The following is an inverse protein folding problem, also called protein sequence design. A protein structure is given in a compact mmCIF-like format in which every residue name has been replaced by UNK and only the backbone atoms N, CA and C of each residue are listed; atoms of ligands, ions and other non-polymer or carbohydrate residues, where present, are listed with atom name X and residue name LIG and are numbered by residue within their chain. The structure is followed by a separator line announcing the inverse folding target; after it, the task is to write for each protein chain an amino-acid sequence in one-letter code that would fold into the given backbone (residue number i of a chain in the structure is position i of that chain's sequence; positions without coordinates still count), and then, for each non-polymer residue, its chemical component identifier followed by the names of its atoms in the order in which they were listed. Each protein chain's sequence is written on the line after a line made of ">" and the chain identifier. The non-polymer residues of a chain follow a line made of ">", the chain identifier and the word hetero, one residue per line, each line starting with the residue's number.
data_IF_629339281693
#
_entry.id   IF_629339281693
#
_cell.length_a   1.000
_cell.length_b   1.000
_cell.length_c   1.000
_cell.angle_alpha   90.00
_cell.angle_beta   90.00
_cell.angle_gamma   90.00
#
_symmetry.space_group_name_H-M   'P 1'
#
loop_
_entity.id
_entity.type
_entity.pdbx_description
1 polymer ?
#
# COMPACT_ATOMS: atom_id res chain seq x y z
N UNK A 1 -2.08 33.34 -7.78
CA UNK A 1 -3.01 31.87 -7.41
C UNK A 1 -2.36 31.04 -7.07
N UNK A 2 -2.94 30.16 -5.59
CA UNK A 2 -2.39 29.31 -4.25
C UNK A 2 -2.11 28.16 -5.04
N UNK A 3 -0.75 27.53 -5.43
CA UNK A 3 -0.79 26.22 -5.62
C UNK A 3 -0.16 25.85 -3.86
N UNK A 4 -1.18 25.52 -3.29
CA UNK A 4 -0.93 24.57 -2.38
C UNK A 4 -1.88 23.47 -1.84
N UNK A 5 -2.27 22.17 -2.95
CA UNK A 5 -2.62 21.05 -1.75
C UNK A 5 -2.80 19.75 -2.10
N UNK A 6 -1.41 20.47 -3.50
CA UNK A 6 -0.92 18.79 -3.55
C UNK A 6 0.46 17.99 -2.61
N UNK A 7 0.07 18.56 -1.62
CA UNK A 7 1.23 17.83 -0.38
C UNK A 7 0.97 16.64 0.31
N UNK A 8 1.00 15.73 -0.25
CA UNK A 8 0.74 14.25 0.13
C UNK A 8 -0.16 13.40 -0.01
N UNK A 9 -0.50 13.03 -1.43
CA UNK A 9 -1.47 12.25 -1.67
C UNK A 9 -1.67 10.86 -1.59
N UNK A 10 -0.44 10.39 -1.08
CA UNK A 10 -0.06 8.84 -1.06
C UNK A 10 -0.31 9.14 0.35
N UNK A 11 0.10 10.16 1.69
CA UNK A 11 0.05 9.83 2.57
C UNK A 11 -1.66 10.21 3.38
N UNK A 12 -2.24 10.97 2.40
CA UNK A 12 -3.82 11.57 2.93
C UNK A 12 -4.86 9.77 2.04
N UNK A 13 -4.12 9.18 1.19
CA UNK A 13 -5.14 7.76 0.75
C UNK A 13 -4.42 7.29 1.88
N UNK A 14 -3.80 7.03 2.42
CA UNK A 14 -3.10 6.08 3.77
C UNK A 14 -3.97 6.68 5.48
N UNK A 15 -3.99 7.75 5.13
CA UNK A 15 -4.71 7.96 5.93
C UNK A 15 -6.33 8.11 6.28
N UNK A 16 -7.31 7.74 5.46
CA UNK A 16 -8.20 7.09 4.92
C UNK A 16 -8.00 5.66 5.32
N UNK A 17 -6.88 5.33 4.57
CA UNK A 17 -7.45 3.71 4.06
C UNK A 17 -7.36 2.64 5.68
N UNK A 18 -6.44 3.35 6.54
CA UNK A 18 -5.96 2.77 7.57
C UNK A 18 -6.92 2.63 8.66
N UNK A 19 -7.98 3.53 8.51
CA UNK A 19 -8.78 3.94 9.59
C UNK A 19 -10.10 2.58 9.95
N UNK A 20 -10.13 2.06 9.04
CA UNK A 20 -10.80 0.83 8.83
C UNK A 20 -10.37 -0.19 8.33
N UNK A 21 -11.11 -1.47 9.12
CA UNK A 21 -10.52 -2.79 8.20
C UNK A 21 -10.26 -2.81 6.83
N UNK A 22 -9.12 -3.27 6.40
CA UNK A 22 -8.72 -3.23 5.50
C UNK A 22 -9.63 -4.35 4.21
N UNK A 23 -10.19 -5.07 4.37
CA UNK A 23 -11.51 -5.74 3.60
C UNK A 23 -12.37 -4.94 3.59
N UNK A 24 -12.93 -3.74 4.26
CA UNK A 24 -14.02 -2.39 4.00
C UNK A 24 -13.38 -1.32 3.49
N UNK A 25 -12.02 -1.82 3.18
CA UNK A 25 -11.51 -0.10 2.54
C UNK A 25 -11.80 0.75 1.51
N UNK A 26 -12.28 2.19 1.49
CA UNK A 26 -12.60 3.24 0.64
C UNK A 26 -11.79 2.69 -0.59
N UNK A 27 -12.75 2.28 -1.98
CA UNK A 27 -12.62 2.11 -3.02
C UNK A 27 -11.93 3.52 -3.98
N UNK A 28 -11.74 4.86 -3.13
CA UNK A 28 -11.19 5.93 -4.09
C UNK A 28 -10.27 6.17 -3.55
N UNK A 29 -9.89 6.03 -2.27
CA UNK A 29 -8.19 5.88 -1.10
C UNK A 29 -7.97 5.15 -1.60
N UNK A 30 -8.31 4.11 -2.06
CA UNK A 30 -7.41 2.78 -2.81
C UNK A 30 -6.65 2.79 -3.85
N UNK A 31 -7.58 3.26 -4.83
CA UNK A 31 -7.35 3.58 -6.20
C UNK A 31 -5.96 4.22 -6.01
N UNK A 32 -6.51 5.70 -5.10
CA UNK A 32 -5.74 6.98 -5.04
C UNK A 32 -4.60 6.39 -4.54
N UNK A 33 -4.30 5.98 -3.76
CA UNK A 33 -2.83 5.01 -3.24
C UNK A 33 -1.88 4.49 -4.06
N UNK A 34 -2.72 3.48 -4.72
CA UNK A 34 -2.10 2.58 -5.27
C UNK A 34 -1.49 3.67 -6.85
N UNK A 35 -2.46 4.23 -7.56
CA UNK A 35 -1.80 5.33 -8.19
C UNK A 35 -0.70 5.65 -7.81
N UNK A 36 -0.23 6.46 -7.23
CA UNK A 36 0.61 6.99 -6.74
C UNK A 36 1.91 6.06 -6.62
N UNK A 37 1.82 4.80 -5.86
CA UNK A 37 2.61 4.28 -6.02
C UNK A 37 3.34 3.73 -7.60
N UNK A 38 2.43 3.72 -8.20
CA UNK A 38 2.54 2.40 -9.45
C UNK A 38 2.74 3.85 -10.37
N UNK A 39 2.31 4.75 -10.47
CA UNK A 39 2.59 6.23 -11.70
C UNK A 39 2.81 7.05 -11.28
N UNK A 40 2.71 7.76 -10.22
CA UNK A 40 3.53 9.28 -9.81
C UNK A 40 5.02 9.21 -9.58
N UNK A 41 5.37 10.25 -10.01
CA UNK A 41 7.24 10.74 -9.77
C UNK A 41 7.12 11.21 -8.28
N UNK A 42 5.90 11.03 -7.60
CA UNK A 42 5.95 11.08 -6.09
C UNK A 42 6.77 10.75 -5.75
N UNK A 43 7.88 11.04 -4.59
CA UNK A 43 8.91 10.54 -3.74
C UNK A 43 8.14 9.54 -2.28
N UNK A 44 8.14 8.84 -2.29
CA UNK A 44 7.20 7.43 -1.65
C UNK A 44 8.05 7.31 -0.40
N UNK A 45 9.03 8.26 -0.06
CA UNK A 45 9.59 8.58 1.57
C UNK A 45 8.89 9.70 1.99
N UNK A 46 8.83 10.15 1.05
CA UNK A 46 8.43 11.81 1.64
C UNK A 46 6.90 11.58 2.03
N UNK A 47 6.24 10.93 1.33
CA UNK A 47 4.52 10.31 1.44
C UNK A 47 4.85 9.47 3.16
N UNK A 48 5.74 8.98 3.25
CA UNK A 48 5.52 7.62 4.05
C UNK A 48 6.07 8.65 5.52
N UNK A 49 6.99 9.47 5.31
CA UNK A 49 7.54 10.48 6.00
C UNK A 49 6.35 11.13 6.89
N UNK A 50 5.39 11.96 6.02
CA UNK A 50 4.17 12.67 6.29
C UNK A 50 3.13 11.83 6.74
N UNK A 51 3.10 10.58 6.30
CA UNK A 51 2.11 9.56 7.04
C UNK A 51 2.91 9.39 8.85
N UNK A 52 3.61 8.79 9.02
CA UNK A 52 4.47 8.67 10.20
C UNK A 52 4.12 9.69 11.10
N UNK A 53 4.12 10.78 10.83
CA UNK A 53 3.87 12.34 11.31
C UNK A 53 2.59 12.26 12.39
N UNK A 54 1.91 11.74 11.75
CA UNK A 54 -0.35 11.80 12.58
C UNK A 54 -0.02 10.26 12.70
N UNK A 55 0.57 9.46 12.41
CA UNK A 55 -0.54 8.37 12.68
C UNK A 55 1.12 7.56 13.67
N UNK A 56 0.68 7.32 14.82
CA UNK A 56 1.62 6.23 16.42
C UNK A 56 0.81 5.14 16.75
N UNK A 57 -0.58 4.81 15.77
CA UNK A 57 -1.38 3.31 16.33
C UNK A 57 -0.82 2.40 15.72
N UNK A 58 -0.37 1.70 16.27
CA UNK A 58 0.61 0.36 15.66
C UNK A 58 -0.34 -0.70 14.23
N UNK A 59 -1.74 -0.26 14.53
CA UNK A 59 -2.43 -1.52 13.53
C UNK A 59 -1.99 -0.66 12.64
N UNK A 60 -2.54 0.86 12.33
CA UNK A 60 -2.82 1.98 11.33
C UNK A 60 -1.39 1.53 10.31
N UNK A 61 -0.45 1.79 11.34
CA UNK A 61 0.75 1.66 10.35
C UNK A 61 1.43 0.37 10.18
N UNK A 62 0.93 -0.82 10.71
CA UNK A 62 0.79 -2.19 9.97
C UNK A 62 -0.04 -2.23 8.40
N UNK A 63 -1.49 -1.84 8.58
CA UNK A 63 -2.05 -1.22 7.48
C UNK A 63 -1.04 -0.54 6.23
N UNK A 64 -0.54 0.52 6.58
CA UNK A 64 -0.12 1.20 5.74
C UNK A 64 0.81 0.38 5.21
N UNK A 65 1.67 -0.54 5.84
CA UNK A 65 3.15 -0.82 5.72
C UNK A 65 2.74 -1.99 4.72
N UNK A 66 1.41 -3.11 5.37
CA UNK A 66 0.90 -4.25 4.09
C UNK A 66 0.45 -3.59 2.97
N UNK A 67 -0.33 -2.34 2.84
CA UNK A 67 -0.51 -1.49 1.73
C UNK A 67 0.59 -0.76 0.49
N UNK A 68 1.10 -0.21 1.54
CA UNK A 68 2.47 -0.42 0.07
C UNK A 68 3.73 -1.50 -0.33
N UNK A 69 3.80 -2.69 1.13
CA UNK A 69 4.02 -3.64 -0.06
C UNK A 69 3.59 -4.55 -0.84
N UNK A 70 1.99 -4.63 -0.57
CA UNK A 70 1.29 -5.15 -1.64
C UNK A 70 0.87 -4.78 -3.11
N UNK A 71 1.08 -2.96 -2.90
CA UNK A 71 1.53 -2.59 -4.55
C UNK A 71 2.67 -2.56 -5.26
N UNK A 72 3.64 -3.44 -4.50
CA UNK A 72 4.35 -3.38 -5.01
C UNK A 72 4.34 -5.15 -5.78
N UNK A 73 4.00 -5.59 -5.89
CA UNK A 73 3.55 -7.22 -5.92
C UNK A 73 2.38 -7.03 -7.53
N UNK A 74 2.22 -6.47 -7.86
CA UNK A 74 1.27 -5.74 -9.05
C UNK A 74 2.04 -5.89 -10.23
N UNK A 75 2.17 -6.48 -11.17
CA UNK A 75 2.98 -6.71 -12.61
C UNK A 75 2.79 -5.14 -13.56
N UNK A 76 2.47 -4.34 -13.12
CA UNK A 76 2.56 -2.68 -13.62
C UNK A 76 3.21 -2.14 -12.91
N UNK A 77 3.89 -1.69 -11.82
CA UNK A 77 4.46 -0.96 -10.99
C UNK A 77 5.70 -1.41 -12.26
N UNK A 78 6.77 -0.54 -12.05
CA UNK A 78 8.14 -0.41 -12.84
C UNK A 78 9.07 -0.42 -11.49
N UNK A 79 10.08 -1.40 -11.75
CA UNK A 79 11.82 -2.23 -10.76
C UNK A 79 11.50 -0.90 -10.22
N UNK A 80 11.84 0.50 -10.77
CA UNK A 80 12.14 1.73 -9.94
C UNK A 80 11.08 1.91 -8.32
N UNK A 81 10.00 1.75 -8.93
CA UNK A 81 9.00 1.84 -8.12
C UNK A 81 8.98 1.45 -6.70
N UNK A 82 8.74 -0.24 -7.56
CA UNK A 82 9.37 -1.17 -6.61
C UNK A 82 10.88 -0.76 -5.41
N UNK A 83 11.53 -0.43 -6.14
CA UNK A 83 12.95 -0.35 -4.94
C UNK A 83 12.70 1.09 -4.03
N UNK A 84 11.97 1.91 -4.54
CA UNK A 84 11.69 3.19 -3.80
C UNK A 84 10.79 2.98 -2.50
N UNK A 85 9.78 2.24 -2.74
CA UNK A 85 8.59 1.94 -2.31
C UNK A 85 9.18 0.26 -1.12
N UNK A 86 10.20 -0.10 -1.58
CA UNK A 86 10.84 -1.08 -0.58
C UNK A 86 11.62 -0.41 0.80
N UNK A 87 12.15 0.83 -0.22
CA UNK A 87 13.36 1.69 0.94
C UNK A 87 12.29 2.15 1.77
N UNK A 88 11.60 2.84 1.30
CA UNK A 88 10.65 3.54 2.15
C UNK A 88 9.86 2.36 3.57
N UNK A 89 9.41 1.36 2.66
CA UNK A 89 9.17 0.16 3.92
C UNK A 89 10.17 0.40 5.18
N UNK A 90 11.33 0.74 4.86
CA UNK A 90 12.44 0.42 6.25
C UNK A 90 12.04 1.51 7.35
N UNK A 91 11.41 2.81 6.50
CA UNK A 91 10.68 3.65 7.92
C UNK A 91 9.54 3.00 9.20
N UNK A 92 9.22 2.00 8.46
CA UNK A 92 8.31 1.28 9.44
C UNK A 92 8.83 0.34 10.29
N UNK A 93 9.97 -0.30 9.42
CA UNK A 93 10.65 -1.68 10.53
C UNK A 93 11.48 -1.13 11.61
N UNK A 94 11.44 0.13 11.91
CA UNK A 94 11.43 0.66 13.47
C UNK A 94 10.28 0.98 14.49
N UNK A 95 9.24 0.79 14.25
CA UNK A 95 8.00 0.88 14.77
C UNK A 95 7.22 -0.13 14.67
N UNK A 96 7.06 -0.53 13.86
CA UNK A 96 6.41 -1.85 13.79
C UNK A 96 6.94 -3.48 12.35
N UNK A 97 8.13 -3.75 13.34
CA UNK A 97 8.69 -4.93 12.64
C UNK A 97 8.01 -6.07 11.97
N UNK A 98 8.56 -6.49 10.78
CA UNK A 98 7.35 -7.54 10.45
C UNK A 98 7.74 -8.43 11.44
N UNK A 99 6.30 -9.51 11.10
CA UNK A 99 6.63 -10.92 12.38
C UNK A 99 7.36 -12.37 11.36
N UNK A 100 7.99 -12.67 12.29
CA UNK A 100 8.84 -14.17 11.68
C UNK A 100 7.02 -15.54 11.16
N UNK A 101 7.03 -15.13 10.38
CA UNK A 101 5.89 -16.38 9.99
C UNK A 101 6.80 -17.77 9.61
N UNK A 102 6.34 -18.83 10.35
CA UNK A 102 6.66 -19.52 10.08
C UNK A 102 5.84 -20.33 8.95
N UNK A 103 6.70 -20.87 7.74
CA UNK A 103 6.17 -21.42 6.64
C UNK A 103 5.12 -22.45 6.95
N UNK A 104 3.47 -22.04 6.94
CA UNK A 104 2.54 -23.38 7.29
C UNK A 104 2.50 -24.09 6.16
N UNK A 105 2.89 -25.12 6.24
CA UNK A 105 3.26 -26.42 5.39
C UNK A 105 1.64 -27.04 5.30
N UNK A 106 0.69 -26.61 5.79
CA UNK A 106 -0.37 -27.25 5.25
C UNK A 106 -1.86 -26.64 6.03
N UNK A 107 -2.21 -26.18 5.03
CA UNK A 107 -3.61 -24.96 5.13
C UNK A 107 -4.54 -25.21 4.40
N UNK A 108 -5.59 -25.88 4.91
CA UNK A 108 -6.61 -26.21 4.29
C UNK A 108 -7.01 -24.87 2.72
N UNK A 109 -7.09 -25.04 1.45
CA UNK A 109 -7.12 -23.89 0.78
C UNK A 109 -8.95 -22.93 1.29
N UNK A 110 -9.56 -23.26 2.16
CA UNK A 110 -10.66 -22.38 2.68
C UNK A 110 -10.04 -21.83 4.44
N UNK A 111 -8.83 -21.87 4.14
CA UNK A 111 -8.11 -20.82 5.65
C UNK A 111 -6.93 -20.24 4.88
N UNK A 112 -6.93 -20.50 3.80
CA UNK A 112 -5.63 -19.06 3.31
C UNK A 112 -5.81 -18.05 3.16
N UNK A 113 -4.49 -17.47 4.37
CA UNK A 113 -4.74 -16.13 4.89
C UNK A 113 -4.07 -15.40 4.07
N UNK A 114 -3.61 -14.42 3.69
CA UNK A 114 -2.78 -13.87 2.80
C UNK A 114 -1.45 -13.70 3.83
N UNK A 115 -0.24 -14.42 3.19
CA UNK A 115 0.85 -14.48 4.26
C UNK A 115 1.43 -12.95 4.60
N UNK A 116 1.40 -11.98 3.56
CA UNK A 116 1.94 -10.86 3.34
C UNK A 116 1.18 -10.40 4.41
N UNK A 117 -0.45 -10.35 4.75
CA UNK A 117 -1.16 -9.34 5.92
C UNK A 117 -0.68 -10.22 7.25
N UNK A 118 -0.45 -11.50 7.36
CA UNK A 118 -0.12 -12.10 8.38
C UNK A 118 1.78 -11.76 8.62
N UNK A 119 2.58 -11.77 7.52
CA UNK A 119 3.96 -11.16 7.70
C UNK A 119 4.37 -9.21 8.77
N UNK A 120 2.95 -8.97 8.32
CA UNK A 120 2.65 -7.55 9.05
C UNK A 120 1.62 -7.93 10.80
N UNK A 121 1.77 -8.92 10.60
CA UNK A 121 0.92 -9.25 11.73
C UNK A 121 -0.37 -8.94 11.77
N UNK A 122 -1.01 -8.47 10.64
CA UNK A 122 -2.38 -8.38 10.59
C UNK A 122 -3.34 -9.95 10.61
N UNK A 123 -4.85 -9.39 11.38
CA UNK A 123 -6.08 -10.36 10.99
C UNK A 123 -6.61 -10.68 9.67
N UNK A 124 -6.53 -9.23 9.13
CA UNK A 124 -7.18 -8.63 7.58
C UNK A 124 -6.29 -8.33 6.50
N UNK A 125 -6.68 -8.58 5.56
CA UNK A 125 -6.13 -8.19 4.08
C UNK A 125 -7.11 -7.72 2.87
N UNK A 126 -6.69 -7.01 1.93
CA UNK A 126 -7.82 -6.52 1.33
C UNK A 126 -8.97 -7.27 0.89
N UNK A 127 -8.97 -8.47 1.20
CA UNK A 127 -9.80 -9.82 0.55
C UNK A 127 -10.16 -9.64 -0.83
N UNK A 128 -11.63 -9.11 -1.39
CA UNK A 128 -12.20 -8.53 -2.52
C UNK A 128 -11.93 -6.92 -2.88
N UNK A 129 -11.45 -6.10 -2.20
CA UNK A 129 -11.18 -5.10 -2.41
C UNK A 129 -9.93 -4.69 -3.33
N UNK A 130 -9.07 -5.91 -3.47
CA UNK A 130 -7.74 -5.90 -4.61
C UNK A 130 -8.71 -6.02 -5.79
N UNK A 131 -9.74 -6.09 -5.93
CA UNK A 131 -10.04 -6.36 -7.59
C UNK A 131 -10.35 -5.26 -8.43
N UNK A 132 -10.96 -4.25 -6.78
CA UNK A 132 -10.85 -2.45 -7.41
C UNK A 132 -9.81 -1.75 -8.30
N UNK A 133 -8.59 -2.69 -7.95
CA UNK A 133 -7.74 -2.09 -8.63
C UNK A 133 -6.99 -3.11 -10.30
N UNK A 134 -7.88 -3.89 -10.08
CA UNK A 134 -7.59 -4.29 -11.71
C UNK A 134 -7.69 -3.87 -12.70
N UNK A 135 -8.65 -2.86 -13.12
CA UNK A 135 -8.57 -1.99 -14.12
C UNK A 135 -7.17 -1.08 -14.77
N UNK A 136 -6.73 -0.98 -13.21
CA UNK A 136 -5.77 0.49 -13.58
C UNK A 136 -3.91 -0.48 -13.73
N UNK A 137 -4.43 -1.77 -13.66
CA UNK A 137 -2.86 -2.74 -13.75
C UNK A 137 -2.84 -2.99 -15.53
N UNK A 138 -3.73 -2.76 -16.49
CA UNK A 138 -3.79 -2.59 -17.90
C UNK A 138 -2.35 -2.24 -18.69
N UNK A 139 -1.98 -2.66 -19.42
CA UNK A 139 -0.54 -1.75 -20.31
C UNK A 139 -1.37 -1.03 -21.09
N UNK A 140 -2.69 -0.43 -21.67
CA UNK A 140 -3.51 0.66 -21.97
C UNK A 140 -3.56 1.56 -20.89
N UNK A 141 -3.81 1.76 -20.00
CA UNK A 141 -3.89 2.42 -18.85
C UNK A 141 -2.03 3.04 -18.32
N UNK A 142 -1.71 1.91 -18.12
CA UNK A 142 -0.31 2.19 -18.18
C UNK A 142 0.39 3.13 -19.17
N UNK A 143 0.04 3.35 -20.66
CA UNK A 143 0.52 4.40 -21.58
C UNK A 143 -0.18 5.04 -21.34
N UNK A 144 -1.69 5.64 -20.95
CA UNK A 144 -2.03 6.49 -20.70
C UNK A 144 -1.16 7.39 -19.87
N UNK A 145 -0.94 7.07 -18.70
CA UNK A 145 -0.19 7.87 -17.83
C UNK A 145 0.98 7.63 -17.93
N UNK A 146 2.01 7.18 -19.06
CA UNK A 146 3.22 8.17 -19.24
C UNK A 146 3.12 8.97 -20.25
N UNK A 147 1.77 9.06 -20.92
CA UNK A 147 1.43 10.36 -21.82
C UNK A 147 1.09 11.34 -21.31
N UNK A 148 1.07 11.99 -20.30
CA UNK A 148 0.19 12.87 -19.70
C UNK A 148 1.41 14.13 -19.09
#
# INVERSE_FOLDING_TARGET
>A
MTKLNDAHVLSSALDTLVRSPLNQADDVALVSAAKEVWYSDSNVESEVKAFLKHHSDDIERRRAAYLLERFTRFSCVSDTRVLETLHALELFAHSTPKQDVAPQTKVSLRNRKDELAVSWGLAESLGLKVQTLMPFQTRHYQAEQHSS
#
